data_IF_103182873652
#
_entry.id   IF_103182873652
#
_cell.length_a   1.000
_cell.length_b   1.000
_cell.length_c   1.000
_cell.angle_alpha   90.00
_cell.angle_beta   90.00
_cell.angle_gamma   90.00
#
_symmetry.space_group_name_H-M   'P 1'
#
loop_
_entity.id
_entity.type
_entity.pdbx_description
1 polymer ?
#
# COMPACT_ATOMS: atom_id res chain seq x y z
N UNK A 1 13.90 -6.57 9.52
CA UNK A 1 12.73 -5.92 8.80
C UNK A 1 11.36 -5.93 9.19
N UNK A 2 11.36 -6.84 10.21
CA UNK A 2 9.80 -6.48 11.16
C UNK A 2 10.19 -5.78 12.36
N UNK A 3 11.57 -6.25 13.01
CA UNK A 3 11.52 -5.02 13.76
C UNK A 3 11.94 -3.73 13.78
N UNK A 4 12.04 -3.23 12.13
CA UNK A 4 12.04 -1.89 12.02
C UNK A 4 10.17 -1.24 12.04
N UNK A 5 9.83 -2.35 11.42
CA UNK A 5 8.06 -1.84 11.75
C UNK A 5 7.53 -1.88 12.97
N UNK A 6 8.04 -2.65 13.73
CA UNK A 6 7.45 -2.53 15.42
C UNK A 6 8.11 -1.59 15.90
N UNK A 7 9.09 -1.12 15.53
CA UNK A 7 9.60 0.05 16.63
C UNK A 7 9.00 1.25 16.12
N UNK A 8 8.78 1.14 14.67
CA UNK A 8 7.94 2.40 14.48
C UNK A 8 6.41 2.48 14.79
N UNK A 9 6.27 1.65 15.03
CA UNK A 9 4.86 1.30 15.76
C UNK A 9 4.71 2.15 16.79
N UNK A 10 5.41 1.29 17.91
CA UNK A 10 5.98 1.66 19.24
C UNK A 10 6.69 3.06 19.07
N UNK A 11 7.26 3.70 18.52
CA UNK A 11 8.08 5.04 18.78
C UNK A 11 6.38 6.38 18.61
N UNK A 12 5.30 5.84 17.68
CA UNK A 12 4.57 6.04 17.23
C UNK A 12 3.18 7.00 18.42
N UNK A 13 3.33 5.66 18.79
CA UNK A 13 2.33 5.80 20.02
C UNK A 13 1.17 5.78 20.45
N UNK A 14 0.80 4.46 19.17
CA UNK A 14 -0.99 5.04 18.86
C UNK A 14 -1.43 5.90 18.17
N UNK A 15 -0.25 6.75 17.65
CA UNK A 15 -1.12 8.00 16.67
C UNK A 15 -0.76 7.72 15.45
N UNK A 16 0.52 6.69 15.47
CA UNK A 16 0.77 6.25 14.01
C UNK A 16 -0.02 5.68 13.57
N UNK A 17 0.25 5.58 12.26
CA UNK A 17 -0.31 5.24 10.96
C UNK A 17 0.08 4.83 9.73
N UNK A 18 0.48 3.77 9.01
CA UNK A 18 1.30 4.25 7.85
C UNK A 18 0.31 4.45 6.94
N UNK A 19 1.22 5.51 6.22
CA UNK A 19 1.11 6.06 4.93
C UNK A 19 0.75 5.05 3.73
N UNK A 20 -0.85 5.13 3.02
CA UNK A 20 -0.88 3.95 2.27
C UNK A 20 -0.24 3.51 0.93
N UNK A 21 0.85 4.90 0.73
CA UNK A 21 1.74 4.69 -0.41
C UNK A 21 2.96 3.52 0.15
N UNK A 22 3.07 4.04 1.36
CA UNK A 22 4.48 2.77 1.66
C UNK A 22 3.60 1.11 1.76
N UNK A 23 2.16 1.35 2.67
CA UNK A 23 1.57 0.08 2.29
C UNK A 23 1.77 -0.51 1.02
N UNK A 24 1.15 0.52 0.56
CA UNK A 24 1.03 -0.08 -1.25
C UNK A 24 2.50 -0.73 -1.89
N UNK A 25 3.31 0.12 -1.55
CA UNK A 25 4.66 -0.69 -1.66
C UNK A 25 5.05 -1.64 -1.14
N UNK A 26 4.60 -1.67 -0.18
CA UNK A 26 4.76 -2.98 1.00
C UNK A 26 3.86 -4.08 0.81
N UNK A 27 3.00 -4.12 0.06
CA UNK A 27 2.35 -4.94 -0.37
C UNK A 27 2.89 -5.50 -1.99
N UNK A 28 3.09 -4.63 -2.53
CA UNK A 28 3.80 -4.94 -3.98
C UNK A 28 5.01 -5.95 -3.94
N UNK A 29 5.79 -5.21 -2.74
CA UNK A 29 7.29 -6.19 -2.62
C UNK A 29 7.03 -7.24 -2.58
N UNK A 30 6.33 -7.51 -1.03
CA UNK A 30 6.08 -8.87 -0.06
C UNK A 30 5.56 -9.72 -1.34
N UNK A 31 4.90 -9.43 -2.19
CA UNK A 31 4.43 -10.42 -3.47
C UNK A 31 5.33 -10.35 -4.67
N UNK A 32 6.50 -10.04 -4.25
CA UNK A 32 7.30 -9.60 -5.70
C UNK A 32 6.89 -9.42 -6.57
N UNK A 33 6.19 -8.54 -6.62
CA UNK A 33 5.54 -7.70 -7.83
C UNK A 33 6.21 -6.59 -8.32
N UNK A 34 6.72 -6.08 -9.63
CA UNK A 34 6.86 -4.86 -10.45
C UNK A 34 5.82 -3.96 -10.29
N UNK A 35 6.67 -2.56 -10.04
CA UNK A 35 5.14 -1.35 -10.67
C UNK A 35 4.68 -1.19 -11.96
N UNK A 36 5.16 -2.30 -12.58
CA UNK A 36 4.56 -2.64 -14.30
C UNK A 36 3.50 -3.30 -14.07
N UNK A 37 3.85 -4.45 -13.21
CA UNK A 37 2.64 -5.43 -13.05
C UNK A 37 1.73 -5.07 -12.06
N UNK A 38 1.68 -4.15 -11.41
CA UNK A 38 0.71 -3.75 -10.55
C UNK A 38 -0.07 -2.90 -10.76
N UNK A 39 0.66 -1.72 -11.87
CA UNK A 39 0.09 -1.30 -12.23
C UNK A 39 -0.90 -1.50 -13.83
N UNK A 40 -0.82 -2.65 -14.02
CA UNK A 40 -1.77 -3.47 -14.94
C UNK A 40 -3.12 -3.59 -14.39
N UNK A 41 -2.72 -3.79 -13.08
CA UNK A 41 -3.76 -4.20 -12.61
C UNK A 41 -5.20 -3.52 -12.51
N UNK A 42 -4.79 -1.94 -12.18
CA UNK A 42 -5.15 -0.64 -12.40
C UNK A 42 -5.44 -0.04 -13.42
N UNK A 43 -4.46 -0.67 -14.57
CA UNK A 43 -5.19 -0.07 -16.12
C UNK A 43 -3.97 1.23 -16.01
N UNK A 44 -2.69 1.24 -15.24
CA UNK A 44 -1.96 2.50 -15.45
C UNK A 44 -0.56 2.13 -16.01
N UNK A 45 -0.09 2.99 -16.83
CA UNK A 45 1.04 2.82 -16.92
C UNK A 45 2.36 1.89 -15.92
N UNK A 46 3.48 2.22 -16.15
CA UNK A 46 4.49 1.51 -15.02
C UNK A 46 4.56 3.04 -14.49
N UNK A 47 4.89 4.10 -15.28
CA UNK A 47 5.24 5.49 -14.43
C UNK A 47 3.92 5.85 -13.72
N UNK A 48 2.54 6.48 -14.46
CA UNK A 48 1.71 6.02 -13.89
C UNK A 48 1.34 5.64 -11.99
N UNK A 49 1.85 4.55 -12.12
CA UNK A 49 1.45 3.85 -11.03
C UNK A 49 2.77 4.10 -9.80
N UNK A 50 3.57 4.34 -10.16
CA UNK A 50 4.86 4.54 -10.03
C UNK A 50 4.58 5.92 -9.03
N UNK A 51 3.96 7.24 -10.07
CA UNK A 51 3.50 8.39 -9.33
C UNK A 51 2.70 8.63 -7.93
N UNK A 52 1.85 7.22 -8.24
CA UNK A 52 0.79 7.13 -7.30
C UNK A 52 2.33 6.34 -6.08
N UNK A 53 2.91 5.74 -6.20
CA UNK A 53 3.55 5.24 -4.76
C UNK A 53 4.75 6.33 -3.77
N UNK A 54 4.89 7.00 -5.52
CA UNK A 54 5.76 8.54 -4.57
C UNK A 54 5.27 9.76 -4.19
N UNK A 55 4.22 10.07 -4.22
CA UNK A 55 2.97 10.74 -3.57
C UNK A 55 2.89 11.99 -4.83
N UNK A 56 2.99 11.66 -6.31
CA UNK A 56 2.76 12.85 -7.11
C UNK A 56 1.22 12.50 -7.77
N UNK A 57 0.64 11.76 -7.50
CA UNK A 57 -0.28 11.24 -8.17
C UNK A 57 -1.02 10.30 -6.78
N UNK A 58 -2.43 10.81 -6.91
CA UNK A 58 -3.35 10.10 -5.88
C UNK A 58 -3.92 9.17 -6.23
N UNK A 59 -4.29 8.15 -5.79
CA UNK A 59 -4.73 6.61 -6.10
C UNK A 59 -6.45 6.89 -5.75
N UNK A 60 -7.05 6.13 -6.70
CA UNK A 60 -8.43 6.83 -6.86
C UNK A 60 -9.08 6.01 -5.92
N UNK A 61 -10.53 6.18 -5.24
CA UNK A 61 -11.04 4.73 -4.59
C UNK A 61 -11.35 3.20 -5.52
N UNK A 62 -11.93 3.39 -6.82
CA UNK A 62 -12.04 2.45 -7.54
C UNK A 62 -10.56 1.50 -7.58
N UNK A 63 -9.41 2.42 -7.81
CA UNK A 63 -8.23 1.37 -7.67
C UNK A 63 -7.82 1.47 -6.90
N UNK A 64 -8.49 1.40 -5.50
CA UNK A 64 -8.21 0.98 -4.30
C UNK A 64 -8.75 -0.17 -4.27
N UNK A 65 -9.85 -0.14 -4.92
CA UNK A 65 -11.07 -1.26 -3.87
C UNK A 65 -10.53 -2.57 -4.97
N UNK A 66 -9.78 -2.26 -6.22
CA UNK A 66 -9.36 -3.23 -6.99
C UNK A 66 -8.00 -3.93 -6.38
N UNK A 67 -7.16 -3.00 -5.81
CA UNK A 67 -5.95 -3.57 -4.75
C UNK A 67 -6.26 -4.30 -4.18
N UNK A 68 -7.34 -3.71 -3.19
CA UNK A 68 -7.80 -4.81 -2.39
C UNK A 68 -8.21 -6.02 -2.25
N UNK A 69 -8.91 -6.05 -2.92
CA UNK A 69 -9.59 -7.16 -4.14
C UNK A 69 -7.89 -8.25 -4.52
N UNK A 70 -7.26 -8.01 -5.26
CA UNK A 70 -6.40 -8.04 -5.88
C UNK A 70 -5.24 -8.79 -4.18
N UNK A 71 -5.05 -8.32 -3.86
CA UNK A 71 -4.11 -8.44 -2.16
C UNK A 71 -5.05 -9.63 -1.36
N UNK A 72 -6.30 -9.33 -0.97
CA UNK A 72 -6.92 -9.97 -0.31
C UNK A 72 -6.97 -9.22 1.15
N UNK A 73 -6.77 -7.97 1.47
CA UNK A 73 -6.83 -6.99 2.09
C UNK A 73 -8.39 -6.21 2.31
N UNK A 74 -8.27 -5.41 3.72
CA UNK A 74 -9.44 -5.11 3.79
C UNK A 74 -8.71 -3.49 3.57
N UNK A 75 -9.48 -2.39 3.05
CA UNK A 75 -9.24 -1.26 3.07
C UNK A 75 -8.83 -0.60 4.41
N UNK A 76 -9.02 -0.33 5.31
CA UNK A 76 -8.35 -0.48 6.26
C UNK A 76 -6.83 -0.59 6.90
N UNK A 77 -6.30 -1.89 6.60
CA UNK A 77 -5.17 -2.35 6.05
C UNK A 77 -4.58 -1.53 5.48
N UNK A 78 -5.22 -1.35 4.06
CA UNK A 78 -4.46 -1.16 3.07
C UNK A 78 -4.11 0.29 3.30
N UNK A 79 -5.04 1.27 3.95
CA UNK A 79 -4.73 2.74 3.96
C UNK A 79 -4.15 3.25 5.49
N UNK A 80 -3.93 1.79 6.00
CA UNK A 80 -3.01 1.84 6.93
C UNK A 80 -3.64 2.30 8.74
N UNK A 81 -4.73 1.93 8.69
CA UNK A 81 -5.52 2.40 9.73
C UNK A 81 -5.75 1.02 10.35
N UNK A 82 -5.25 -0.35 10.51
CA UNK A 82 -5.34 -1.47 10.88
C UNK A 82 -4.47 -1.76 10.95
N UNK A 83 -3.53 -2.65 11.13
CA UNK A 83 -2.64 -3.70 11.16
C UNK A 83 -3.35 -5.29 10.65
N UNK A 84 -4.38 -5.42 10.48
CA UNK A 84 -5.08 -6.71 10.68
C UNK A 84 -5.32 -6.65 8.91
N UNK A 85 -5.05 -7.49 8.12
CA UNK A 85 -5.16 -7.87 6.70
C UNK A 85 -6.73 -8.15 6.11
N UNK A 86 -7.67 -8.23 7.32
CA UNK A 86 -8.68 -8.55 6.99
C UNK A 86 -9.96 -7.98 8.10
#
# INVERSE_FOLDING_TARGET
MSMVKFFCRIIKAGRFYMNYRTRMRNLREDNDLTQKAVGAIINKSQQGYSHIEDGRAELKIDDLIKLCDFYKVSADYFIGRSDKRK
#
